data_IF_011017279310
#
_entry.id   IF_011017279310
#
_cell.length_a   1.000
_cell.length_b   1.000
_cell.length_c   1.000
_cell.angle_alpha   90.00
_cell.angle_beta   90.00
_cell.angle_gamma   90.00
#
_symmetry.space_group_name_H-M   'P 1'
#
loop_
_entity.id
_entity.type
_entity.pdbx_description
1 polymer ?
#
# COMPACT_ATOMS: atom_id res chain seq x y z
N UNK A 1 -21.76 -37.96 -3.58
CA UNK A 1 -20.61 -37.56 -3.13
C UNK A 1 -21.00 -35.55 -2.92
N UNK A 2 -21.00 -35.49 -1.42
CA UNK A 2 -20.70 -33.97 -1.39
C UNK A 2 -19.32 -33.05 -2.16
N UNK A 3 -19.67 -32.89 -2.85
CA UNK A 3 -18.24 -31.79 -3.09
C UNK A 3 -18.20 -30.44 -2.18
N UNK A 4 -16.90 -30.92 -2.01
CA UNK A 4 -16.90 -29.89 -0.66
C UNK A 4 -16.18 -28.37 -1.27
N UNK A 5 -16.88 -27.18 -1.70
CA UNK A 5 -16.65 -26.01 -1.69
C UNK A 5 -15.70 -25.12 -0.89
N UNK A 6 -14.31 -25.75 -1.81
CA UNK A 6 -12.76 -24.46 -1.30
C UNK A 6 -13.28 -22.63 -2.11
N UNK A 7 -13.70 -22.02 -0.62
CA UNK A 7 -13.15 -20.93 -0.94
C UNK A 7 -12.53 -19.79 -1.10
N UNK A 8 -12.11 -18.74 -1.94
CA UNK A 8 -10.36 -18.12 -2.23
C UNK A 8 -10.69 -17.93 -0.87
N UNK A 9 -11.50 -17.16 0.12
CA UNK A 9 -11.40 -16.49 1.24
C UNK A 9 -12.20 -16.56 2.42
N UNK A 10 -11.75 -16.62 3.76
CA UNK A 10 -12.67 -16.71 4.56
C UNK A 10 -12.58 -15.63 5.97
N UNK A 11 -13.13 -15.30 6.53
CA UNK A 11 -12.65 -15.14 8.10
C UNK A 11 -12.21 -15.50 9.10
N UNK A 12 -11.17 -14.97 9.48
CA UNK A 12 -10.19 -15.04 10.46
C UNK A 12 -10.43 -14.21 11.41
N UNK A 13 -11.21 -14.75 12.37
CA UNK A 13 -11.65 -14.71 13.83
C UNK A 13 -12.49 -15.43 14.88
N UNK A 14 -11.87 -15.08 16.05
CA UNK A 14 -12.42 -16.29 17.03
C UNK A 14 -13.18 -15.33 18.24
N UNK A 15 -12.88 -16.31 19.69
CA UNK A 15 -13.86 -15.56 20.48
C UNK A 15 -12.89 -14.52 21.39
N UNK A 16 -11.86 -14.25 20.89
CA UNK A 16 -10.89 -13.15 21.31
C UNK A 16 -11.31 -11.97 20.37
N UNK A 17 -11.56 -12.44 19.71
CA UNK A 17 -12.20 -10.61 18.48
C UNK A 17 -13.57 -9.90 18.84
N UNK A 18 -14.19 -11.28 19.20
CA UNK A 18 -15.70 -11.23 19.78
C UNK A 18 -15.77 -10.21 21.10
N UNK A 19 -14.68 -10.67 22.03
CA UNK A 19 -14.60 -10.12 23.13
C UNK A 19 -14.10 -8.95 23.12
N UNK A 20 -13.04 -8.63 22.39
CA UNK A 20 -12.62 -7.12 21.86
C UNK A 20 -13.83 -6.20 21.33
N UNK A 21 -14.81 -6.89 20.63
CA UNK A 21 -15.53 -5.55 19.74
C UNK A 21 -16.82 -5.59 20.98
N UNK A 22 -17.24 -6.91 21.89
CA UNK A 22 -18.00 -6.45 23.39
C UNK A 22 -17.21 -5.76 23.74
N UNK A 23 -15.84 -5.32 24.70
CA UNK A 23 -15.48 -4.59 25.57
C UNK A 23 -15.62 -3.13 25.16
N UNK A 24 -14.76 -3.15 23.45
CA UNK A 24 -15.26 -1.76 22.83
C UNK A 24 -16.52 -1.40 22.66
N UNK A 25 -17.49 -1.95 22.85
CA UNK A 25 -19.25 -1.58 22.35
C UNK A 25 -19.66 -1.22 24.27
N UNK A 26 -19.24 -1.66 25.24
CA UNK A 26 -19.02 -1.35 27.04
C UNK A 26 -18.22 -0.04 26.90
N UNK A 27 -17.50 0.24 26.55
CA UNK A 27 -16.53 1.74 26.78
C UNK A 27 -16.93 2.35 25.79
N UNK A 28 -16.61 2.48 24.65
CA UNK A 28 -16.64 3.96 24.00
C UNK A 28 -15.97 3.19 21.93
N UNK A 29 -17.24 3.65 21.20
CA UNK A 29 -16.94 3.24 19.59
C UNK A 29 -16.26 4.62 19.22
N UNK A 30 -16.19 5.04 19.80
CA UNK A 30 -15.00 6.67 19.58
C UNK A 30 -13.52 6.04 19.11
N UNK A 31 -12.86 6.35 18.04
CA UNK A 31 -11.39 6.41 17.62
C UNK A 31 -10.72 6.60 18.42
N UNK A 32 -9.98 5.82 19.24
CA UNK A 32 -9.22 6.48 20.57
C UNK A 32 -8.24 5.13 20.96
N UNK A 33 -8.70 5.31 21.91
CA UNK A 33 -7.60 4.22 22.83
C UNK A 33 -7.27 2.51 21.86
N UNK A 34 -8.69 1.99 21.31
CA UNK A 34 -7.94 0.79 20.60
C UNK A 34 -7.54 0.71 19.46
N UNK A 35 -7.61 2.49 18.79
CA UNK A 35 -6.65 2.53 17.42
C UNK A 35 -5.47 3.16 17.60
N UNK A 36 -5.06 3.58 18.52
CA UNK A 36 -3.46 3.90 19.08
C UNK A 36 -2.88 2.68 19.51
N UNK A 37 -3.25 1.59 20.20
CA UNK A 37 -2.96 0.62 21.10
C UNK A 37 -2.61 -0.38 19.51
N UNK A 38 -3.42 -0.31 19.11
CA UNK A 38 -3.42 -1.17 17.70
C UNK A 38 -2.02 -0.31 16.53
N UNK A 39 -1.92 0.95 16.53
CA UNK A 39 -0.92 1.54 15.89
C UNK A 39 0.46 1.26 16.11
N UNK A 40 0.33 1.41 17.87
CA UNK A 40 1.41 1.23 18.25
C UNK A 40 2.02 -0.68 18.21
N UNK A 41 1.17 -1.25 18.21
CA UNK A 41 1.21 -2.97 18.22
C UNK A 41 1.81 -3.19 16.18
N UNK A 42 1.49 -2.52 15.22
CA UNK A 42 1.71 -2.81 14.11
C UNK A 42 2.96 -1.94 13.97
N UNK A 43 3.40 -0.11 14.43
CA UNK A 43 4.18 -0.03 14.26
C UNK A 43 5.91 -1.09 14.70
N UNK A 44 5.38 -1.34 15.97
CA UNK A 44 6.57 -2.15 16.28
C UNK A 44 6.76 -3.61 15.69
N UNK A 45 5.73 -4.31 15.00
CA UNK A 45 5.82 -5.67 14.05
C UNK A 45 6.68 -5.04 13.08
N UNK A 46 6.17 -4.21 12.42
CA UNK A 46 6.60 -3.48 11.13
C UNK A 46 7.82 -2.78 11.08
N UNK A 47 8.64 -2.67 12.34
CA UNK A 47 9.84 -2.00 12.64
C UNK A 47 9.47 -0.32 12.47
N UNK A 48 8.68 0.18 12.19
CA UNK A 48 8.57 1.75 12.26
C UNK A 48 8.26 2.14 13.67
N UNK A 49 8.81 3.63 13.84
CA UNK A 49 8.59 4.35 14.21
C UNK A 49 7.60 5.06 14.24
N UNK A 50 6.38 5.25 13.44
CA UNK A 50 4.80 5.64 13.31
C UNK A 50 4.24 4.65 12.80
N UNK A 51 3.16 4.90 12.91
CA UNK A 51 1.58 3.65 12.25
C UNK A 51 0.45 4.54 12.47
N UNK A 52 -0.26 4.94 11.34
CA UNK A 52 -1.96 5.54 11.52
C UNK A 52 -2.63 4.48 11.23
N UNK A 53 -3.80 4.20 12.01
CA UNK A 53 -4.47 3.26 11.68
C UNK A 53 -5.67 4.41 10.70
N UNK A 54 -6.73 3.86 9.58
CA UNK A 54 -7.29 4.46 8.74
C UNK A 54 -8.76 3.30 8.56
N UNK A 55 -9.72 4.12 8.29
CA UNK A 55 -10.54 3.19 7.74
C UNK A 55 -10.63 2.15 6.61
N UNK A 56 -9.48 2.43 5.69
CA UNK A 56 -8.84 1.30 5.09
C UNK A 56 -7.94 1.70 3.89
N UNK A 57 -7.38 0.38 3.19
CA UNK A 57 -5.56 0.85 2.65
C UNK A 57 -6.16 1.62 1.47
N UNK A 58 -7.08 1.67 0.88
CA UNK A 58 -7.31 2.66 -0.32
C UNK A 58 -7.19 3.93 0.48
N UNK A 59 -7.71 4.42 1.27
CA UNK A 59 -7.94 5.56 2.49
C UNK A 59 -6.46 5.82 2.99
N UNK A 60 -5.84 5.42 2.87
CA UNK A 60 -4.09 4.79 3.54
C UNK A 60 -3.21 5.41 2.11
N UNK A 61 -3.19 4.89 1.21
CA UNK A 61 -3.10 5.27 -0.08
C UNK A 61 -3.19 6.93 -0.30
N UNK A 62 -4.56 7.48 -0.05
CA UNK A 62 -4.92 8.65 -0.39
C UNK A 62 -4.15 9.20 0.31
N UNK A 63 -4.15 9.27 2.16
CA UNK A 63 -3.32 10.21 2.66
C UNK A 63 -1.65 10.46 2.62
N UNK A 64 -1.40 8.78 2.44
CA UNK A 64 0.12 8.89 1.63
C UNK A 64 0.35 9.36 0.69
N UNK A 65 -0.06 9.73 -0.86
CA UNK A 65 -0.09 10.65 -2.04
C UNK A 65 -0.57 12.02 -1.15
N UNK A 66 -1.24 12.43 -0.63
CA UNK A 66 -1.56 13.71 -0.32
C UNK A 66 -0.62 14.59 0.26
N UNK A 67 -0.10 14.22 1.50
CA UNK A 67 0.27 14.27 2.48
C UNK A 67 2.27 14.51 2.13
N UNK A 68 2.68 14.18 0.76
CA UNK A 68 3.58 14.21 -0.03
C UNK A 68 3.80 15.22 -0.56
N UNK A 69 2.59 15.82 -1.02
CA UNK A 69 2.65 17.06 -1.78
C UNK A 69 3.08 17.80 -3.09
N UNK A 70 2.93 16.24 -3.97
CA UNK A 70 3.63 16.63 -5.09
C UNK A 70 3.30 17.71 -6.17
N UNK A 71 4.05 18.42 -6.95
CA UNK A 71 3.51 19.20 -7.56
C UNK A 71 2.05 18.82 -8.72
N UNK A 72 1.56 19.60 -9.29
CA UNK A 72 0.23 19.07 -10.55
C UNK A 72 1.00 18.86 -11.56
N UNK A 73 0.43 17.55 -12.26
CA UNK A 73 0.87 17.09 -13.29
C UNK A 73 2.67 16.34 -13.06
N UNK A 74 2.62 16.19 -12.15
CA UNK A 74 3.79 15.15 -11.55
C UNK A 74 3.51 14.20 -12.20
N UNK A 75 4.72 12.97 -12.63
CA UNK A 75 4.47 11.55 -12.58
C UNK A 75 4.97 10.39 -11.49
N UNK A 76 4.01 9.12 -11.65
CA UNK A 76 4.44 8.43 -10.46
C UNK A 76 4.20 7.53 -11.07
N UNK A 77 5.38 6.45 -10.91
CA UNK A 77 5.68 5.13 -11.94
C UNK A 77 5.13 4.09 -10.62
N UNK A 78 4.19 2.93 -11.16
CA UNK A 78 3.56 1.78 -10.99
C UNK A 78 3.10 1.01 -11.93
N UNK A 79 3.05 -0.50 -11.11
CA UNK A 79 2.98 -1.79 -12.06
C UNK A 79 1.80 -1.12 -12.80
N UNK A 80 1.76 -1.53 -14.13
CA UNK A 80 0.04 -1.72 -14.46
C UNK A 80 -0.78 -2.97 -14.08
N UNK A 81 -0.43 -3.78 -13.48
CA UNK A 81 -0.80 -5.11 -12.69
C UNK A 81 -0.83 -4.70 -11.31
N UNK A 82 -2.28 -3.85 -10.73
CA UNK A 82 -2.34 -3.21 -9.23
C UNK A 82 -3.57 -3.18 -8.80
N UNK A 83 -3.85 -3.58 -8.03
CA UNK A 83 -5.87 -2.45 -7.47
C UNK A 83 -5.88 -1.46 -8.06
N UNK A 84 -7.39 -1.21 -8.37
CA UNK A 84 -7.31 0.42 -8.66
C UNK A 84 -7.18 1.72 -7.86
N UNK A 85 -7.01 1.54 -6.73
CA UNK A 85 -7.17 2.33 -5.91
C UNK A 85 -5.37 3.10 -5.49
N UNK A 86 -4.52 1.92 -6.03
CA UNK A 86 -3.32 2.58 -6.41
C UNK A 86 -2.91 3.82 -7.63
N UNK A 87 -3.88 3.66 -8.71
CA UNK A 87 -4.17 4.63 -9.59
C UNK A 87 -4.91 5.90 -9.28
N UNK A 88 -6.06 5.62 -8.26
CA UNK A 88 -7.44 6.43 -8.28
C UNK A 88 -6.79 7.75 -7.07
N UNK A 89 -5.77 7.16 -6.51
CA UNK A 89 -5.16 7.99 -5.43
C UNK A 89 -4.41 9.14 -6.43
N UNK A 90 -3.45 8.47 -7.15
CA UNK A 90 -2.76 9.69 -8.26
C UNK A 90 -3.46 10.71 -9.12
N UNK A 91 -4.72 9.78 -9.81
CA UNK A 91 -5.79 10.90 -10.23
C UNK A 91 -6.41 11.58 -9.51
N UNK A 92 -6.90 11.54 -8.37
CA UNK A 92 -7.19 12.63 -7.62
C UNK A 92 -6.56 13.59 -6.95
N UNK A 93 -4.89 13.74 -6.82
CA UNK A 93 -3.98 14.35 -6.57
C UNK A 93 -3.70 14.93 -7.87
N UNK A 94 -3.83 14.73 -9.34
CA UNK A 94 -3.70 15.96 -10.22
C UNK A 94 -2.39 15.25 -10.98
N UNK A 95 -2.40 13.91 -10.22
CA UNK A 95 -0.86 13.02 -10.77
C UNK A 95 -1.34 12.31 -11.89
N UNK A 96 0.30 12.22 -12.78
CA UNK A 96 -0.17 11.37 -13.63
C UNK A 96 0.85 9.82 -13.69
N UNK A 97 -0.18 8.50 -13.74
CA UNK A 97 0.67 7.70 -13.56
C UNK A 97 1.33 6.82 -15.00
N UNK A 98 2.45 6.43 -15.24
CA UNK A 98 3.07 5.78 -15.22
C UNK A 98 3.20 4.81 -15.14
N UNK A 99 2.80 4.04 -16.42
CA UNK A 99 2.82 2.59 -16.12
C UNK A 99 4.36 1.77 -16.62
N UNK A 100 4.85 0.70 -15.69
CA UNK A 100 5.60 -0.37 -16.45
C UNK A 100 4.97 -1.79 -16.20
N UNK A 101 5.79 -2.29 -16.65
CA UNK A 101 4.80 -4.17 -17.15
C UNK A 101 6.11 -4.68 -15.15
N UNK A 102 5.41 -5.87 -15.45
CA UNK A 102 5.78 -6.62 -14.53
C UNK A 102 6.50 -7.65 -14.86
N UNK A 103 7.00 -8.27 -14.02
CA UNK A 103 8.30 -9.14 -14.22
C UNK A 103 7.08 -10.72 -13.81
N UNK A 104 7.35 -11.50 -15.06
CA UNK A 104 6.15 -12.53 -15.24
C UNK A 104 6.32 -13.59 -14.06
N UNK A 105 7.49 -14.15 -13.37
CA UNK A 105 7.70 -14.37 -12.65
C UNK A 105 6.82 -14.94 -11.26
N UNK A 106 7.31 -13.36 -10.73
CA UNK A 106 7.04 -12.58 -9.67
C UNK A 106 5.68 -11.76 -9.45
N UNK A 107 4.98 -11.45 -10.92
CA UNK A 107 3.87 -10.84 -10.58
C UNK A 107 4.29 -9.35 -10.48
N UNK A 108 5.64 -8.84 -10.19
CA UNK A 108 5.95 -7.68 -9.19
C UNK A 108 6.06 -6.80 -10.23
N UNK A 109 5.92 -5.18 -10.54
CA UNK A 109 7.44 -3.97 -11.04
C UNK A 109 8.58 -4.72 -11.62
N UNK A 110 8.93 -5.09 -13.12
CA UNK A 110 9.93 -4.97 -13.58
C UNK A 110 10.70 -4.19 -13.51
N UNK A 111 11.64 -4.02 -12.17
CA UNK A 111 12.92 -3.34 -12.12
C UNK A 111 14.22 -2.57 -13.46
N UNK A 112 13.88 -3.44 -14.09
CA UNK A 112 15.01 -3.54 -15.42
C UNK A 112 14.07 -2.27 -16.09
N UNK A 113 12.89 -2.20 -16.42
CA UNK A 113 12.12 -1.23 -17.49
C UNK A 113 12.06 -0.08 -16.84
N UNK A 114 12.43 -0.01 -15.65
CA UNK A 114 11.75 1.33 -14.78
C UNK A 114 12.47 2.34 -14.94
N UNK A 115 13.55 2.84 -15.18
CA UNK A 115 14.61 3.75 -15.54
C UNK A 115 15.15 4.44 -16.74
N UNK A 116 13.72 3.57 -18.03
CA UNK A 116 13.24 4.18 -19.20
C UNK A 116 12.27 4.94 -19.20
N UNK A 117 11.70 4.50 -18.15
CA UNK A 117 9.91 5.53 -17.60
C UNK A 117 10.20 6.68 -17.29
N UNK A 118 11.48 7.01 -16.46
CA UNK A 118 12.00 8.02 -15.84
C UNK A 118 12.04 9.57 -16.45
N UNK A 119 11.65 10.53 -16.33
CA UNK A 119 12.02 11.97 -16.56
C UNK A 119 12.11 12.80 -15.74
N UNK A 120 12.05 14.12 -16.24
CA UNK A 120 11.70 15.31 -15.39
C UNK A 120 10.71 15.64 -14.71
N UNK A 121 9.52 14.78 -14.69
CA UNK A 121 7.95 15.05 -14.25
C UNK A 121 7.84 13.74 -13.40
N UNK A 122 8.86 13.08 -13.12
CA UNK A 122 8.74 11.68 -12.37
C UNK A 122 9.38 12.48 -11.00
N UNK A 123 8.15 11.76 -9.83
CA UNK A 123 8.61 12.10 -8.40
C UNK A 123 8.43 11.15 -7.73
N UNK A 124 7.70 10.00 -7.93
CA UNK A 124 7.68 8.60 -7.12
C UNK A 124 7.75 7.49 -7.69
N UNK A 125 7.77 6.36 -7.12
CA UNK A 125 7.62 4.82 -7.64
C UNK A 125 6.71 4.80 -6.12
N UNK A 126 5.30 3.86 -6.67
CA UNK A 126 4.77 3.05 -6.24
C UNK A 126 4.62 1.46 -6.58
N UNK A 127 5.39 1.26 -5.04
CA UNK A 127 5.40 -0.72 -5.85
C UNK A 127 4.50 -1.15 -5.12
N UNK A 128 4.20 -2.61 -5.61
CA UNK A 128 3.27 -3.20 -5.19
C UNK A 128 3.48 -4.64 -5.08
N UNK A 129 3.48 -4.88 -3.65
CA UNK A 129 3.92 -6.16 -2.97
C UNK A 129 2.61 -7.61 -3.69
N UNK A 130 2.48 -7.54 -4.82
CA UNK A 130 1.60 -8.29 -5.52
C UNK A 130 1.46 -9.92 -4.71
N UNK A 131 0.38 -10.15 -4.73
CA UNK A 131 -0.22 -11.51 -3.86
C UNK A 131 0.60 -12.13 -2.81
N UNK A 132 1.27 -11.20 -2.31
CA UNK A 132 2.44 -11.47 -1.10
C UNK A 132 3.86 -11.52 -1.65
N UNK A 133 3.62 -11.52 -2.57
CA UNK A 133 5.30 -11.71 -3.15
C UNK A 133 5.75 -10.01 -2.73
N UNK A 134 7.36 -9.84 -2.88
CA UNK A 134 8.20 -8.73 -2.47
C UNK A 134 8.93 -8.54 -4.13
N UNK A 135 8.96 -6.87 -4.56
CA UNK A 135 9.25 -6.68 -5.53
C UNK A 135 10.68 -6.33 -5.10
N UNK A 136 11.87 -6.17 -6.44
CA UNK A 136 13.28 -6.12 -5.62
C UNK A 136 13.24 -4.69 -5.40
N UNK A 137 13.25 -4.20 -3.96
CA UNK A 137 13.57 -3.63 -3.23
C UNK A 137 14.75 -2.98 -3.00
N UNK A 138 15.48 -3.95 -2.96
CA UNK A 138 17.09 -3.29 -2.86
C UNK A 138 17.34 -2.72 -4.40
N UNK A 139 16.92 -3.05 -5.51
CA UNK A 139 17.33 -2.17 -6.61
C UNK A 139 16.37 -0.92 -6.68
N UNK A 140 15.24 -1.07 -6.50
CA UNK A 140 14.35 0.20 -6.22
C UNK A 140 14.63 1.16 -5.52
N UNK A 141 15.14 1.08 -4.13
CA UNK A 141 15.44 1.20 -3.33
C UNK A 141 17.14 2.31 -4.10
N UNK A 142 17.59 2.02 -4.92
CA UNK A 142 18.97 2.52 -5.46
C UNK A 142 18.25 3.54 -6.57
N UNK A 143 17.29 3.33 -7.70
CA UNK A 143 16.91 3.99 -8.33
C UNK A 143 16.59 4.92 -7.84
N UNK A 144 15.46 5.20 -6.39
CA UNK A 144 14.72 6.32 -6.10
C UNK A 144 16.04 6.83 -5.55
N UNK A 145 17.45 6.60 -5.14
CA UNK A 145 18.27 7.42 -4.78
C UNK A 145 18.99 8.12 -5.59
N UNK A 146 19.35 7.18 -6.73
CA UNK A 146 19.96 7.81 -7.91
C UNK A 146 19.31 9.22 -8.57
N UNK A 147 18.03 8.90 -8.26
CA UNK A 147 17.29 9.71 -9.61
C UNK A 147 16.27 11.01 -8.23
N UNK A 148 16.03 10.65 -6.83
CA UNK A 148 15.75 11.45 -6.11
C UNK A 148 14.22 11.51 -6.07
N UNK A 149 14.10 9.66 -5.92
CA UNK A 149 11.95 9.56 -6.44
C UNK A 149 11.84 8.93 -5.19
N UNK A 150 10.55 9.67 -4.53
CA UNK A 150 10.00 8.99 -2.95
C UNK A 150 9.70 7.54 -3.98
N UNK A 151 10.17 6.52 -2.54
CA UNK A 151 9.44 5.25 -3.14
C UNK A 151 8.49 4.78 -1.83
N UNK A 152 7.82 4.61 -2.42
CA UNK A 152 5.92 4.59 -1.90
C UNK A 152 5.59 2.67 -1.55
#
# INVERSE_FOLDING_TARGET
>A
MMIEKVSYAKTVYGQEEIDAVVKCLKESTQMGVYAREFEKQIGKLFHKDHCLYVNSGSSALYLAIEALEFPKDSEVITPALTFSTTVGCLFKNNLTPVFVDVDENTLCIDSKKIEKAINKKTKAIIAVDLLGNMPRYDVLKKISKKYNLVLI
#
